data_IF_986674372209
#
_entry.id   IF_986674372209
#
_cell.length_a   1.000
_cell.length_b   1.000
_cell.length_c   1.000
_cell.angle_alpha   90.00
_cell.angle_beta   90.00
_cell.angle_gamma   90.00
#
_symmetry.space_group_name_H-M   'P 1'
#
loop_
_entity.id
_entity.type
_entity.pdbx_description
1 polymer ?
#
# COMPACT_ATOMS: atom_id res chain seq x y z
N UNK A 1 -8.95 17.00 -34.17
CA UNK A 1 -8.31 18.36 -33.53
C UNK A 1 -8.45 18.47 -32.14
N UNK A 2 -7.82 17.33 -31.71
CA UNK A 2 -6.72 18.35 -30.68
C UNK A 2 -7.13 18.97 -29.42
N UNK A 3 -6.70 19.00 -27.94
CA UNK A 3 -5.59 18.63 -27.68
C UNK A 3 -5.81 17.63 -26.21
N UNK A 4 -5.41 16.08 -26.05
CA UNK A 4 -4.52 16.71 -25.37
C UNK A 4 -3.73 17.68 -24.28
N UNK A 5 -3.82 17.16 -22.44
CA UNK A 5 -3.32 17.19 -21.76
C UNK A 5 -3.01 16.47 -20.61
N UNK A 6 -1.74 15.62 -20.86
CA UNK A 6 -1.14 14.67 -20.00
C UNK A 6 -0.65 15.40 -18.98
N UNK A 7 -1.40 15.88 -17.45
CA UNK A 7 -0.74 16.11 -16.04
C UNK A 7 -0.03 14.93 -16.10
N UNK A 8 1.60 14.82 -15.62
CA UNK A 8 2.29 14.39 -14.90
C UNK A 8 1.93 15.25 -13.20
N UNK A 9 1.13 14.42 -12.47
CA UNK A 9 1.05 14.11 -11.05
C UNK A 9 1.98 12.69 -10.65
N UNK A 10 3.45 12.43 -9.90
CA UNK A 10 3.94 13.34 -8.97
C UNK A 10 2.72 12.96 -7.70
N UNK A 11 3.39 11.88 -7.07
CA UNK A 11 2.61 11.45 -5.77
C UNK A 11 1.56 10.84 -5.96
N UNK A 12 1.58 9.16 -6.60
CA UNK A 12 0.34 7.96 -5.74
C UNK A 12 -0.01 8.04 -4.51
N UNK A 13 -0.41 9.23 -4.16
CA UNK A 13 -1.44 8.82 -3.40
C UNK A 13 -1.49 8.06 -2.47
N UNK A 14 -1.62 8.62 -0.78
CA UNK A 14 -2.29 8.24 0.17
C UNK A 14 -3.72 8.42 -0.19
N UNK A 15 -4.43 7.91 -1.69
CA UNK A 15 -5.92 8.38 -2.04
C UNK A 15 -6.79 6.91 -2.13
N UNK A 16 -5.36 5.68 -2.59
CA UNK A 16 -6.78 4.80 -3.01
C UNK A 16 -7.26 3.40 -1.96
N UNK A 17 -6.51 3.81 -0.58
CA UNK A 17 -6.97 2.72 0.10
C UNK A 17 -7.29 3.71 1.65
N UNK A 18 -8.17 4.60 1.95
CA UNK A 18 -8.91 4.75 3.23
C UNK A 18 -10.11 4.15 3.57
N UNK A 19 -10.77 3.12 2.86
CA UNK A 19 -11.53 2.71 3.37
C UNK A 19 -11.40 0.93 4.07
N UNK A 20 -11.43 1.17 5.16
CA UNK A 20 -11.57 0.05 6.20
C UNK A 20 -13.33 -0.10 6.21
N UNK A 21 -14.02 -0.61 5.74
CA UNK A 21 -15.60 -0.69 5.94
C UNK A 21 -15.82 0.42 5.37
N UNK A 22 -17.46 0.34 4.27
CA UNK A 22 -18.30 1.73 4.56
C UNK A 22 -17.93 2.25 5.70
N UNK A 23 -17.24 3.65 5.48
CA UNK A 23 -17.96 4.96 6.01
C UNK A 23 -16.56 5.24 7.25
N UNK A 24 -15.61 4.79 7.34
CA UNK A 24 -14.94 4.77 8.39
C UNK A 24 -13.51 5.14 7.90
N UNK A 25 -12.82 6.25 8.23
CA UNK A 25 -11.52 6.66 7.86
C UNK A 25 -10.52 5.90 8.87
N UNK A 26 -9.42 5.01 8.12
CA UNK A 26 -9.31 4.36 9.29
C UNK A 26 -8.23 5.35 9.91
N UNK A 27 -8.06 5.18 11.54
CA UNK A 27 -7.73 6.19 12.39
C UNK A 27 -6.03 6.24 12.33
N UNK A 28 -4.88 5.55 11.59
CA UNK A 28 -3.62 5.66 11.14
C UNK A 28 -3.67 4.52 9.99
N UNK A 29 -2.30 4.91 8.98
CA UNK A 29 -1.96 4.03 8.78
C UNK A 29 -1.04 2.56 9.40
N UNK A 30 -0.99 2.57 10.46
CA UNK A 30 -0.61 1.41 11.14
C UNK A 30 -2.09 0.72 11.63
N UNK A 31 -3.04 1.44 11.51
CA UNK A 31 -4.42 0.48 11.68
C UNK A 31 -4.30 -0.23 9.86
N UNK A 32 -4.24 0.47 9.17
CA UNK A 32 -4.63 0.09 7.54
C UNK A 32 -3.52 -1.59 7.66
N UNK A 33 -1.88 -1.14 8.37
CA UNK A 33 -0.90 -2.45 8.34
C UNK A 33 -1.28 -3.34 9.11
N UNK A 34 -1.94 -3.22 10.38
CA UNK A 34 -2.31 -4.35 11.20
C UNK A 34 -3.26 -4.96 10.77
N UNK A 35 -4.52 -4.50 9.95
CA UNK A 35 -5.39 -5.50 9.23
C UNK A 35 -5.18 -6.36 8.44
N UNK A 36 -4.03 -5.79 7.64
CA UNK A 36 -3.12 -6.24 6.35
C UNK A 36 -2.40 -7.65 7.09
N UNK A 37 -1.75 -6.95 8.40
CA UNK A 37 -0.92 -8.31 9.20
C UNK A 37 -1.52 -9.31 9.59
N UNK A 38 -3.04 -8.97 10.22
CA UNK A 38 -4.20 -10.12 10.36
C UNK A 38 -4.42 -10.89 9.33
N UNK A 39 -5.26 -10.46 8.27
CA UNK A 39 -5.52 -10.96 6.83
C UNK A 39 -3.99 -12.16 6.57
N UNK A 40 -2.86 -11.87 6.55
CA UNK A 40 -1.73 -12.16 5.74
C UNK A 40 -1.66 -13.32 6.79
N UNK A 41 -1.64 -13.42 8.17
CA UNK A 41 -2.00 -14.62 9.58
C UNK A 41 -3.14 -15.40 8.96
N UNK A 42 -4.15 -14.99 9.22
CA UNK A 42 -5.40 -15.95 8.97
C UNK A 42 -5.40 -16.86 7.54
N UNK A 43 -4.40 -16.58 6.84
CA UNK A 43 -4.41 -17.61 5.36
C UNK A 43 -2.88 -18.33 5.39
N UNK A 44 -2.18 -18.47 7.13
CA UNK A 44 -1.04 -19.10 7.46
C UNK A 44 -0.01 -18.25 7.14
N UNK A 45 0.38 -17.41 6.19
CA UNK A 45 1.40 -16.54 6.25
C UNK A 45 2.07 -15.86 6.88
N UNK A 46 3.35 -14.96 6.88
CA UNK A 46 3.70 -13.46 7.23
C UNK A 46 3.89 -12.43 6.09
N UNK A 47 4.16 -11.44 6.85
CA UNK A 47 4.54 -10.04 6.24
C UNK A 47 5.71 -10.35 5.97
N UNK A 48 6.61 -9.92 4.60
CA UNK A 48 8.27 -9.93 4.61
C UNK A 48 8.64 -8.94 5.08
N UNK A 49 9.74 -8.70 5.43
CA UNK A 49 10.49 -8.36 5.85
C UNK A 49 10.91 -7.33 5.34
N UNK A 50 11.34 -5.70 5.87
CA UNK A 50 12.06 -4.93 4.74
C UNK A 50 13.06 -5.46 4.11
N UNK A 51 13.83 -6.39 4.30
CA UNK A 51 14.80 -7.28 3.54
C UNK A 51 14.60 -7.40 2.36
N UNK A 52 13.77 -8.83 3.13
CA UNK A 52 12.74 -9.78 2.30
C UNK A 52 12.08 -8.83 1.59
N UNK A 53 11.66 -7.99 1.26
CA UNK A 53 10.49 -7.18 0.45
C UNK A 53 11.42 -6.22 -0.60
N UNK A 54 12.46 -5.79 0.16
CA UNK A 54 13.99 -5.30 -1.26
C UNK A 54 13.97 -6.85 -2.20
N UNK A 55 14.44 -7.85 -1.73
CA UNK A 55 14.75 -8.55 -2.54
C UNK A 55 13.95 -9.56 -3.51
N UNK A 56 12.74 -9.24 -2.87
CA UNK A 56 11.77 -9.70 -4.16
C UNK A 56 10.98 -8.69 -5.08
N UNK A 57 11.89 -7.41 -4.58
CA UNK A 57 11.04 -6.56 -5.49
C UNK A 57 12.49 -5.77 -6.43
N UNK A 58 13.46 -6.40 -5.99
CA UNK A 58 14.76 -6.04 -7.16
C UNK A 58 15.06 -4.85 -6.30
N UNK A 59 15.13 -4.43 -5.17
CA UNK A 59 15.34 -3.24 -4.60
C UNK A 59 16.80 -2.90 -4.27
N UNK A 60 17.73 -2.45 -3.90
CA UNK A 60 18.96 -2.14 -3.67
C UNK A 60 18.79 -2.09 -1.86
N UNK A 61 19.81 -3.11 -1.37
CA UNK A 61 20.15 -2.85 0.46
C UNK A 61 20.17 -1.70 0.87
N UNK A 62 19.88 -1.91 1.68
CA UNK A 62 20.05 -0.05 2.29
C UNK A 62 21.12 -0.66 3.23
#
# INVERSE_FOLDING_TARGET
MRQHSVHRAGDVGLEDNIYLSQGDLAPSNAALVERAVRIIGDVGRRPATPNEARELLGLAPR
#
